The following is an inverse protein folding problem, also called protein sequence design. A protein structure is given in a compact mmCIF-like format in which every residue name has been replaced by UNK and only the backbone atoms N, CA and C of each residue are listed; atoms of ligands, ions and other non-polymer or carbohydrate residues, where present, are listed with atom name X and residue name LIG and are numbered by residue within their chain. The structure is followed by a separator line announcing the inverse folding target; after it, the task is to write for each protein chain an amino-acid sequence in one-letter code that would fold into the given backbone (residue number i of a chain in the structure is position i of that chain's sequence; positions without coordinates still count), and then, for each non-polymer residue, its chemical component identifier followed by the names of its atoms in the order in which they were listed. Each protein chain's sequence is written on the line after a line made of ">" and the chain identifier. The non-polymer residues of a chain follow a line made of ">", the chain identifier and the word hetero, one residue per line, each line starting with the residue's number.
data_IF_382388272666
#
_entry.id   IF_382388272666
#
_cell.length_a   1.000
_cell.length_b   1.000
_cell.length_c   1.000
_cell.angle_alpha   90.00
_cell.angle_beta   90.00
_cell.angle_gamma   90.00
#
_symmetry.space_group_name_H-M   'P 1'
#
loop_
_entity.id
_entity.type
_entity.pdbx_description
1 polymer ?
#
# COMPACT_ATOMS: atom_id res chain seq x y z
N UNK A 1 -22.65 -49.26 -22.05
CA UNK A 1 -21.16 -49.29 -21.08
C UNK A 1 -19.76 -47.99 -20.83
N UNK A 2 -20.09 -47.62 -21.93
CA UNK A 2 -19.03 -46.64 -22.72
C UNK A 2 -19.48 -45.18 -22.00
N UNK A 3 -20.73 -45.16 -21.89
CA UNK A 3 -21.34 -43.56 -21.77
C UNK A 3 -21.26 -43.30 -20.90
N UNK A 4 -21.70 -44.38 -19.41
CA UNK A 4 -21.55 -44.19 -18.06
C UNK A 4 -20.46 -43.98 -17.21
N UNK A 5 -19.21 -44.22 -17.80
CA UNK A 5 -18.25 -43.86 -17.46
C UNK A 5 -17.35 -42.63 -18.22
N UNK A 6 -17.83 -42.26 -19.41
CA UNK A 6 -17.39 -40.79 -19.75
C UNK A 6 -18.51 -39.63 -18.89
N UNK A 7 -19.59 -40.04 -18.63
CA UNK A 7 -20.28 -39.33 -17.64
C UNK A 7 -19.93 -39.13 -16.17
N UNK A 8 -19.38 -40.33 -15.75
CA UNK A 8 -18.72 -40.30 -14.28
C UNK A 8 -17.14 -39.09 -14.83
N UNK A 9 -16.96 -39.39 -15.82
CA UNK A 9 -15.63 -38.54 -16.22
C UNK A 9 -15.95 -37.24 -16.11
N UNK A 10 -16.79 -36.44 -16.44
CA UNK A 10 -17.17 -35.26 -16.97
C UNK A 10 -17.66 -34.77 -15.53
N UNK A 11 -18.23 -35.45 -14.47
CA UNK A 11 -18.95 -34.84 -13.53
C UNK A 11 -17.51 -34.74 -12.03
N UNK A 12 -16.67 -35.66 -12.42
CA UNK A 12 -15.39 -35.64 -11.44
C UNK A 12 -14.82 -34.11 -11.90
N UNK A 13 -13.85 -33.99 -13.51
CA UNK A 13 -13.48 -32.96 -13.47
C UNK A 13 -14.52 -31.99 -13.34
N UNK A 14 -15.53 -31.96 -13.48
CA UNK A 14 -16.25 -30.79 -13.38
C UNK A 14 -16.70 -30.17 -11.63
N UNK A 15 -16.39 -31.42 -10.92
CA UNK A 15 -16.34 -31.04 -9.31
C UNK A 15 -15.28 -30.10 -9.24
N UNK A 16 -14.02 -30.87 -9.69
CA UNK A 16 -12.64 -30.10 -9.09
C UNK A 16 -12.20 -29.35 -9.78
N UNK A 17 -12.70 -28.61 -11.34
CA UNK A 17 -12.54 -27.74 -11.53
C UNK A 17 -13.71 -26.56 -10.88
N UNK A 18 -14.54 -26.85 -10.19
CA UNK A 18 -15.64 -25.68 -9.31
C UNK A 18 -15.08 -25.43 -7.80
N UNK A 19 -14.33 -26.56 -7.61
CA UNK A 19 -13.30 -26.45 -6.47
C UNK A 19 -11.84 -25.29 -6.92
N UNK A 20 -11.50 -25.96 -7.93
CA UNK A 20 -10.66 -24.78 -8.19
C UNK A 20 -10.64 -23.38 -8.47
N UNK A 21 -12.22 -22.91 -9.20
CA UNK A 21 -12.86 -21.99 -9.29
C UNK A 21 -13.23 -20.85 -7.79
N UNK A 22 -13.39 -21.88 -7.18
CA UNK A 22 -13.81 -21.00 -5.63
C UNK A 22 -12.68 -20.99 -5.05
N UNK A 23 -11.59 -21.49 -5.05
CA UNK A 23 -10.16 -20.75 -4.45
C UNK A 23 -9.70 -19.66 -5.29
N UNK A 24 -9.54 -19.63 -6.70
CA UNK A 24 -9.00 -18.58 -7.13
C UNK A 24 -9.56 -17.51 -6.78
N UNK A 25 -11.39 -17.72 -7.30
CA UNK A 25 -12.19 -16.55 -6.71
C UNK A 25 -12.35 -15.85 -5.80
N UNK A 26 -11.73 -16.65 -4.59
CA UNK A 26 -11.26 -16.42 -3.18
C UNK A 26 -9.94 -15.79 -3.29
N UNK A 27 -8.74 -16.01 -3.88
CA UNK A 27 -7.79 -15.30 -3.65
C UNK A 27 -8.09 -13.48 -4.32
N UNK A 28 -8.90 -13.61 -5.69
CA UNK A 28 -8.99 -12.33 -5.98
C UNK A 28 -9.67 -11.35 -5.26
N UNK A 29 -11.19 -12.09 -4.34
CA UNK A 29 -12.04 -11.25 -3.78
C UNK A 29 -10.79 -10.79 -2.35
N UNK A 30 -10.06 -11.75 -2.06
CA UNK A 30 -9.58 -10.87 -1.04
C UNK A 30 -8.03 -10.24 -1.01
N UNK A 31 -7.52 -10.25 -2.19
CA UNK A 31 -6.44 -9.22 -2.72
C UNK A 31 -7.06 -7.72 -2.83
N UNK A 32 -8.91 -8.10 -3.79
CA UNK A 32 -9.50 -7.03 -4.06
C UNK A 32 -9.89 -6.45 -3.21
N UNK A 33 -10.39 -6.61 -1.81
CA UNK A 33 -11.08 -6.23 -0.84
C UNK A 33 -9.95 -5.10 -0.06
N UNK A 34 -8.53 -5.84 0.16
CA UNK A 34 -7.24 -4.70 0.48
C UNK A 34 -7.95 -3.13 0.42
N UNK A 35 -7.26 -3.53 -1.50
CA UNK A 35 -7.35 -2.16 -2.22
C UNK A 35 -8.64 -1.16 -2.18
N UNK A 36 -9.93 -1.82 -1.49
CA UNK A 36 -10.79 -0.87 -1.77
C UNK A 36 -11.24 -0.48 0.12
N UNK A 37 -10.18 -0.87 1.11
CA UNK A 37 -10.11 -0.46 2.41
C UNK A 37 -10.16 0.88 3.21
N UNK A 38 -10.73 1.76 3.55
CA UNK A 38 -10.49 3.11 4.12
C UNK A 38 -8.79 3.29 4.88
N UNK A 39 -8.63 2.28 5.09
CA UNK A 39 -7.14 2.23 5.58
C UNK A 39 -6.42 2.92 4.62
N UNK A 40 -6.45 2.52 3.59
CA UNK A 40 -5.40 2.71 2.54
C UNK A 40 -5.96 4.53 1.84
N UNK A 41 -7.14 4.46 1.29
CA UNK A 41 -8.09 5.93 0.87
C UNK A 41 -8.84 6.63 1.93
N UNK A 42 -8.88 6.51 3.14
CA UNK A 42 -9.87 7.26 3.80
C UNK A 42 -9.40 8.05 4.06
N UNK A 43 -10.79 9.35 4.67
CA UNK A 43 -9.69 10.95 5.08
C UNK A 43 -9.00 10.48 6.00
N UNK A 44 -8.21 11.99 6.93
CA UNK A 44 -7.15 11.90 7.41
C UNK A 44 -7.88 11.52 9.12
N UNK A 45 -9.09 12.47 8.95
CA UNK A 45 -9.83 12.08 10.32
C UNK A 45 -10.51 10.67 10.77
N UNK A 46 -10.75 9.89 9.80
CA UNK A 46 -11.37 8.74 9.60
C UNK A 46 -10.59 7.33 8.59
N UNK A 47 -9.86 7.39 9.01
CA UNK A 47 -8.42 6.35 8.64
C UNK A 47 -8.59 4.93 9.10
N UNK A 48 -9.08 4.89 10.01
CA UNK A 48 -9.26 3.50 10.76
C UNK A 48 -11.23 3.02 10.99
N UNK A 49 -12.04 3.90 10.17
CA UNK A 49 -13.40 3.75 9.91
C UNK A 49 -13.92 4.43 11.24
N UNK A 50 -13.45 5.11 12.35
CA UNK A 50 -13.91 5.08 13.54
C UNK A 50 -13.35 6.48 13.69
N UNK A 51 -14.14 7.89 14.22
CA UNK A 51 -13.56 8.81 14.68
C UNK A 51 -12.68 8.80 16.12
N UNK A 52 -12.44 7.70 16.87
CA UNK A 52 -12.69 7.72 18.15
C UNK A 52 -11.05 7.72 18.30
N UNK A 53 -10.12 7.24 17.32
CA UNK A 53 -8.09 7.25 16.84
C UNK A 53 -8.35 8.87 17.33
N UNK A 54 -8.38 9.33 16.08
CA UNK A 54 -8.60 11.09 15.81
C UNK A 54 -9.38 12.24 16.74
N UNK A 55 -9.53 11.59 17.60
CA UNK A 55 -10.32 12.20 18.85
C UNK A 55 -9.25 12.38 20.10
N UNK A 56 -8.61 11.31 20.13
CA UNK A 56 -7.17 11.07 21.32
C UNK A 56 -6.10 11.68 20.47
N UNK A 57 -5.97 11.90 19.16
CA UNK A 57 -4.95 12.60 18.62
C UNK A 57 -4.95 13.83 18.61
N UNK A 58 -6.25 14.54 18.50
CA UNK A 58 -6.39 15.52 18.54
C UNK A 58 -6.14 16.27 20.22
N UNK A 59 -7.01 15.12 20.93
CA UNK A 59 -6.68 16.10 22.16
C UNK A 59 -4.99 15.71 23.00
N UNK A 60 -4.72 15.00 22.95
CA UNK A 60 -3.40 14.62 22.84
C UNK A 60 -2.62 15.77 22.37
N UNK A 61 -2.77 16.08 20.96
CA UNK A 61 -2.10 17.58 20.26
C UNK A 61 -2.18 18.93 20.73
N UNK A 62 -4.04 18.65 21.04
CA UNK A 62 -4.45 20.12 21.54
C UNK A 62 -3.77 20.43 23.32
N UNK A 63 -3.83 19.19 24.21
CA UNK A 63 -3.90 19.43 25.70
C UNK A 63 -2.10 19.35 26.20
N UNK A 64 -1.62 18.34 25.33
CA UNK A 64 -0.21 18.29 25.91
C UNK A 64 0.90 18.62 24.94
N UNK A 65 0.69 18.52 24.00
CA UNK A 65 2.07 18.49 22.88
C UNK A 65 1.96 20.09 22.62
N UNK A 66 1.04 21.19 22.07
CA UNK A 66 1.17 22.07 22.02
C UNK A 66 1.82 23.54 23.16
N UNK A 67 1.10 23.06 24.36
CA UNK A 67 1.73 23.63 25.28
C UNK A 67 3.56 23.25 25.46
N UNK A 68 3.26 22.25 24.97
CA UNK A 68 5.44 21.84 25.09
C UNK A 68 5.97 22.65 24.00
N UNK A 69 5.70 22.38 22.77
CA UNK A 69 5.79 23.01 21.53
C UNK A 69 6.03 24.78 22.13
N UNK A 70 4.99 25.24 22.54
CA UNK A 70 4.94 26.64 22.45
C UNK A 70 6.36 26.98 23.69
N UNK A 71 5.98 26.27 25.04
CA UNK A 71 7.33 26.53 26.06
C UNK A 71 8.65 26.24 25.44
N UNK A 72 8.94 25.17 24.45
CA UNK A 72 10.13 25.63 23.47
C UNK A 72 10.38 26.44 22.53
N UNK A 73 9.52 27.10 21.97
CA UNK A 73 9.51 27.56 21.32
C UNK A 73 10.17 29.16 21.81
N UNK A 74 9.60 29.26 22.73
CA UNK A 74 9.67 30.49 23.79
C UNK A 74 11.14 30.81 24.52
N UNK A 75 11.89 29.59 24.98
CA UNK A 75 13.09 29.25 25.60
C UNK A 75 13.84 29.47 24.13
N UNK A 76 13.77 29.20 22.62
CA UNK A 76 14.63 29.71 21.66
C UNK A 76 14.29 30.87 21.97
N UNK A 77 13.19 31.97 21.81
CA UNK A 77 13.31 32.92 21.04
C UNK A 77 13.72 34.04 22.28
N UNK A 78 14.26 33.19 23.43
CA UNK A 78 14.77 34.10 24.50
C UNK A 78 16.50 33.61 23.92
N UNK A 79 16.40 33.00 23.90
CA UNK A 79 18.57 32.55 23.57
C UNK A 79 18.69 33.72 22.27
N UNK A 80 17.67 33.61 21.61
CA UNK A 80 17.62 34.57 20.23
C UNK A 80 17.88 36.03 20.43
N UNK A 81 17.09 36.29 21.57
CA UNK A 81 17.16 37.89 22.28
C UNK A 81 18.16 38.11 22.86
N UNK A 82 18.77 37.14 23.51
CA UNK A 82 20.27 37.07 23.71
C UNK A 82 21.10 37.10 23.44
N UNK A 83 20.93 36.04 22.27
CA UNK A 83 22.18 36.46 21.03
C UNK A 83 22.30 38.11 20.58
N UNK A 84 21.27 38.22 20.22
CA UNK A 84 21.23 39.73 19.24
C UNK A 84 21.68 40.92 20.78
N UNK A 85 21.55 40.82 21.61
CA UNK A 85 21.78 41.61 22.86
C UNK A 85 23.39 41.49 23.16
N UNK A 86 23.71 40.38 23.28
CA UNK A 86 25.05 40.85 23.08
C UNK A 86 26.21 41.11 21.59
N UNK A 87 25.18 40.77 20.66
CA UNK A 87 25.95 41.50 19.38
C UNK A 87 25.68 43.21 19.00
N UNK A 88 24.93 43.57 19.70
CA UNK A 88 24.35 45.17 20.21
C UNK A 88 25.57 46.07 20.89
N UNK A 89 25.75 45.18 22.04
CA UNK A 89 26.93 45.75 23.05
C UNK A 89 28.39 45.18 22.53
N UNK A 90 28.65 44.66 21.32
CA UNK A 90 29.77 44.61 20.93
C UNK A 90 29.56 45.54 19.77
N UNK A 91 28.92 46.46 19.15
CA UNK A 91 29.10 46.85 18.04
C UNK A 91 28.51 48.43 17.81
N UNK A 92 28.11 48.70 18.95
CA UNK A 92 27.80 50.41 18.91
C UNK A 92 26.96 50.75 18.12
N UNK A 93 25.97 49.86 17.29
CA UNK A 93 25.15 50.36 16.01
C UNK A 93 23.82 50.11 16.16
N UNK A 94 22.73 50.79 15.12
CA UNK A 94 21.39 50.61 15.18
C UNK A 94 20.81 49.30 14.53
N UNK A 95 21.57 48.41 14.66
CA UNK A 95 20.88 47.55 13.46
C UNK A 95 19.55 46.56 14.16
N UNK A 96 19.87 46.28 15.96
CA UNK A 96 19.19 46.13 16.54
C UNK A 96 17.60 46.18 16.37
N UNK A 97 17.05 47.08 16.24
CA UNK A 97 15.35 47.43 16.19
C UNK A 97 14.58 46.30 14.87
N UNK A 98 15.59 46.46 13.69
CA UNK A 98 15.38 45.34 12.49
C UNK A 98 15.21 44.00 12.84
N UNK A 99 16.43 43.39 14.06
CA UNK A 99 16.73 42.44 13.76
C UNK A 99 15.57 41.63 15.35
N UNK A 100 15.25 42.84 16.35
CA UNK A 100 14.00 42.23 17.48
C UNK A 100 12.55 42.60 16.31
N UNK A 101 12.60 43.25 15.76
CA UNK A 101 11.39 43.32 14.67
C UNK A 101 11.22 42.15 13.82
N UNK A 102 12.09 41.59 13.54
CA UNK A 102 11.67 40.07 12.53
C UNK A 102 11.85 39.17 13.85
N UNK A 103 12.27 39.25 14.85
CA UNK A 103 12.26 38.18 15.97
C UNK A 103 10.76 38.19 16.39
N UNK A 104 10.16 39.01 16.53
CA UNK A 104 8.70 39.02 17.06
C UNK A 104 7.86 38.73 15.39
N UNK A 105 7.93 39.53 14.50
CA UNK A 105 7.37 38.80 13.46
C UNK A 105 7.15 36.89 13.17
N UNK A 106 8.70 36.39 13.34
CA UNK A 106 9.03 35.25 13.48
C UNK A 106 8.15 34.30 14.68
N UNK A 107 8.40 35.17 15.70
CA UNK A 107 7.43 34.67 17.02
C UNK A 107 6.08 33.94 16.62
N UNK A 108 5.46 35.20 15.72
CA UNK A 108 3.78 35.59 15.39
C UNK A 108 3.48 33.98 14.67
N UNK A 109 4.43 34.28 13.56
CA UNK A 109 4.34 33.46 11.98
C UNK A 109 4.79 31.68 12.67
N UNK A 110 5.49 31.24 14.05
CA UNK A 110 5.52 30.01 13.98
C UNK A 110 4.75 29.41 15.79
N UNK A 111 4.36 30.42 16.24
CA UNK A 111 3.08 30.55 16.93
C UNK A 111 1.65 30.06 16.80
N UNK A 112 1.47 30.64 15.04
CA UNK A 112 0.35 30.44 14.53
C UNK A 112 0.32 28.89 13.64
N UNK A 113 1.78 28.81 13.11
CA UNK A 113 2.34 27.71 12.48
C UNK A 113 2.50 25.95 13.58
N UNK A 114 2.31 26.54 14.64
CA UNK A 114 2.28 25.23 16.08
C UNK A 114 0.82 25.25 16.44
N UNK A 115 -0.26 26.09 16.65
CA UNK A 115 -1.73 26.13 17.08
C UNK A 115 -2.59 25.73 16.00
N UNK A 116 -2.41 25.85 14.59
CA UNK A 116 -2.59 25.07 13.05
C UNK A 116 -2.03 24.22 12.67
N UNK A 117 -1.11 22.74 13.39
CA UNK A 117 -0.57 22.38 12.86
C UNK A 117 -1.10 21.36 12.42
N UNK A 118 -2.00 20.82 13.22
CA UNK A 118 -3.30 19.61 12.27
C UNK A 118 -3.88 20.13 11.05
N UNK A 119 -4.27 21.55 11.29
CA UNK A 119 -4.69 21.58 10.02
C UNK A 119 -3.83 22.26 8.11
N UNK A 120 -2.76 21.70 9.16
CA UNK A 120 -1.54 22.68 8.26
C UNK A 120 -1.08 20.69 7.50
N UNK A 121 -1.16 19.61 8.42
CA UNK A 121 -1.33 18.66 8.03
C UNK A 121 -2.18 17.80 7.03
N UNK A 122 -3.40 18.32 7.66
CA UNK A 122 -4.73 17.49 7.20
C UNK A 122 -4.66 17.66 5.60
N UNK A 123 -4.42 19.62 5.48
CA UNK A 123 -4.33 19.84 3.95
C UNK A 123 -3.52 19.14 3.01
N UNK A 124 -2.11 18.89 3.32
CA UNK A 124 -1.28 18.05 2.92
C UNK A 124 -2.05 16.71 3.10
N UNK A 125 -2.39 16.23 3.54
CA UNK A 125 -2.87 14.57 3.40
C UNK A 125 -3.81 14.19 2.34
N UNK A 126 -4.56 15.66 2.42
CA UNK A 126 -5.88 15.82 1.23
C UNK A 126 -4.94 15.73 0.02
N UNK A 127 -4.25 16.92 -0.18
CA UNK A 127 -3.35 16.43 -1.73
C UNK A 127 -3.10 14.78 -2.10
N UNK A 128 -2.04 14.29 -1.09
CA UNK A 128 -1.92 13.16 -1.19
C UNK A 128 -2.81 12.09 -1.33
N UNK A 129 -4.22 12.45 -1.02
CA UNK A 129 -5.43 11.56 -0.80
C UNK A 129 -6.29 11.51 -2.01
N UNK A 130 -6.02 12.67 -2.75
CA UNK A 130 -6.44 13.14 -3.86
C UNK A 130 -5.61 12.12 -4.82
N UNK A 131 -4.48 11.98 -5.11
CA UNK A 131 -3.99 11.04 -6.27
C UNK A 131 -4.12 9.75 -5.41
N UNK A 132 -4.34 8.99 -4.17
CA UNK A 132 -4.31 7.92 -3.38
C UNK A 132 -5.98 7.54 -4.32
N UNK A 133 -7.05 8.39 -4.34
CA UNK A 133 -8.03 7.93 -4.54
C UNK A 133 -8.43 8.32 -6.47
N UNK A 134 -7.87 8.61 -7.13
CA UNK A 134 -8.09 9.01 -8.33
C UNK A 134 -8.50 7.65 -8.98
N UNK A 135 -9.58 8.06 -9.65
CA UNK A 135 -10.46 7.26 -10.34
C UNK A 135 -9.45 6.54 -11.71
N UNK A 136 -8.64 6.86 -12.05
CA UNK A 136 -7.21 6.09 -12.63
C UNK A 136 -7.19 4.45 -11.63
N UNK A 137 -6.20 5.12 -10.28
CA UNK A 137 -5.44 3.81 -9.23
C UNK A 137 -7.23 2.97 -8.73
N UNK A 138 -8.64 3.84 -8.24
CA UNK A 138 -9.41 3.39 -7.94
C UNK A 138 -10.22 2.37 -8.55
N UNK A 139 -9.97 3.07 -10.03
CA UNK A 139 -11.17 1.53 -11.10
C UNK A 139 -10.04 0.57 -11.32
N UNK A 140 -8.63 0.69 -11.43
CA UNK A 140 -7.65 -0.52 -11.68
C UNK A 140 -7.67 -1.32 -10.53
N UNK A 141 -8.11 -0.59 -9.71
CA UNK A 141 -7.80 -2.15 -8.19
C UNK A 141 -8.79 -2.33 -8.30
N UNK A 142 -10.10 -2.08 -7.68
CA UNK A 142 -11.24 -2.53 -8.13
C UNK A 142 -11.53 -4.06 -8.72
N UNK A 143 -11.56 -3.64 -10.20
CA UNK A 143 -11.35 -4.72 -11.48
C UNK A 143 -10.70 -6.03 -11.03
N UNK A 144 -9.30 -5.69 -9.82
CA UNK A 144 -9.26 -7.14 -9.05
C UNK A 144 -10.37 -7.85 -8.81
N UNK A 145 -11.10 -7.79 -7.93
CA UNK A 145 -11.86 -7.91 -7.07
C UNK A 145 -13.19 -8.69 -7.62
N UNK A 146 -12.99 -7.95 -8.88
CA UNK A 146 -14.31 -8.62 -10.39
C UNK A 146 -13.73 -9.51 -10.54
N UNK A 147 -12.94 -9.63 -10.56
CA UNK A 147 -11.93 -10.71 -11.80
C UNK A 147 -12.56 -12.00 -11.41
N UNK A 148 -12.95 -12.88 -12.14
CA UNK A 148 -13.80 -14.53 -11.85
C UNK A 148 -13.31 -14.99 -13.11
N UNK A 149 -12.69 -16.48 -12.69
CA UNK A 149 -12.39 -17.81 -13.60
C UNK A 149 -13.36 -18.29 -14.17
N UNK A 150 -13.93 -17.86 -15.45
CA UNK A 150 -14.72 -18.39 -16.52
C UNK A 150 -14.72 -19.90 -16.67
N UNK A 151 -15.22 -20.97 -16.39
CA UNK A 151 -15.25 -22.00 -16.61
C UNK A 151 -16.35 -22.56 -17.24
N UNK A 152 -17.50 -21.26 -18.10
CA UNK A 152 -17.71 -21.98 -19.68
C UNK A 152 -17.43 -21.57 -20.50
N UNK A 153 -17.29 -22.90 -21.25
CA UNK A 153 -16.50 -23.11 -22.46
C UNK A 153 -15.39 -24.10 -22.11
N UNK A 154 -15.10 -24.76 -21.33
CA UNK A 154 -14.26 -25.71 -20.87
C UNK A 154 -15.00 -27.84 -21.78
N UNK A 155 -13.92 -27.40 -22.67
CA UNK A 155 -14.58 -29.15 -23.00
C UNK A 155 -14.15 -29.95 -21.99
N UNK A 156 -14.90 -30.63 -21.40
CA UNK A 156 -14.83 -31.54 -20.09
C UNK A 156 -14.50 -32.69 -20.86
N UNK A 157 -14.98 -33.08 -21.97
CA UNK A 157 -15.04 -34.13 -22.50
C UNK A 157 -13.47 -35.07 -22.72
N UNK A 158 -12.30 -33.76 -22.93
CA UNK A 158 -11.01 -33.58 -23.25
C UNK A 158 -10.15 -33.70 -22.09
N UNK A 159 -10.87 -33.20 -20.83
CA UNK A 159 -10.30 -32.75 -19.75
C UNK A 159 -9.45 -34.06 -19.11
N UNK A 160 -8.20 -33.80 -18.63
CA UNK A 160 -7.06 -34.93 -17.93
C UNK A 160 -7.78 -34.92 -16.42
N UNK A 161 -8.34 -35.98 -15.91
CA UNK A 161 -8.38 -35.43 -14.37
C UNK A 161 -6.85 -35.17 -13.77
N UNK A 162 -6.37 -35.93 -14.30
CA UNK A 162 -4.86 -35.57 -13.46
C UNK A 162 -4.54 -33.89 -13.70
N UNK A 163 -4.93 -33.29 -15.32
CA UNK A 163 -5.28 -31.68 -15.22
C UNK A 163 -5.63 -31.09 -13.83
N UNK A 164 -6.68 -31.72 -13.44
CA UNK A 164 -7.86 -31.00 -13.23
C UNK A 164 -7.39 -30.69 -11.68
N UNK A 165 -6.90 -32.15 -11.31
CA UNK A 165 -6.09 -32.73 -9.55
C UNK A 165 -5.30 -31.31 -9.81
N UNK A 166 -4.16 -30.98 -10.92
CA UNK A 166 -3.03 -30.30 -10.26
C UNK A 166 -3.53 -28.71 -10.28
N UNK A 167 -4.71 -28.30 -11.19
CA UNK A 167 -5.61 -27.36 -10.67
C UNK A 167 -5.72 -26.47 -9.18
N UNK A 168 -6.90 -27.49 -9.13
CA UNK A 168 -7.28 -27.58 -7.63
C UNK A 168 -5.85 -27.36 -6.61
N UNK A 169 -4.70 -28.08 -6.69
CA UNK A 169 -3.69 -27.82 -5.82
C UNK A 169 -2.90 -26.19 -6.55
N UNK A 170 -2.98 -26.13 -7.36
CA UNK A 170 -2.60 -24.76 -7.96
C UNK A 170 -3.64 -23.68 -7.21
N UNK A 171 -4.45 -23.64 -7.40
CA UNK A 171 -5.69 -22.78 -6.90
C UNK A 171 -5.83 -22.71 -5.04
N UNK A 172 -5.50 -23.93 -4.50
CA UNK A 172 -5.43 -23.81 -3.23
C UNK A 172 -4.19 -23.00 -2.48
N UNK A 173 -2.83 -23.57 -3.57
CA UNK A 173 -1.49 -22.83 -2.72
C UNK A 173 -1.79 -21.42 -3.27
N UNK A 174 -2.33 -20.52 -4.60
CA UNK A 174 -2.71 -19.47 -4.70
C UNK A 174 -3.16 -18.80 -3.56
N UNK A 175 -4.81 -19.56 -3.21
CA UNK A 175 -5.26 -18.88 -2.58
C UNK A 175 -4.57 -18.53 -1.17
N UNK A 176 -3.93 -19.39 -0.58
CA UNK A 176 -2.78 -19.49 0.34
C UNK A 176 -1.78 -18.68 0.78
N UNK A 177 -1.19 -17.84 -0.68
CA UNK A 177 -0.18 -17.05 -0.66
C UNK A 177 -1.54 -15.74 -0.63
N UNK A 178 -2.33 -15.62 -1.69
CA UNK A 178 -3.48 -15.03 -1.38
C UNK A 178 -3.69 -14.17 0.09
N UNK A 179 -3.90 -15.45 0.57
CA UNK A 179 -4.46 -14.60 2.28
C UNK A 179 -3.04 -14.37 3.21
N UNK A 180 -2.06 -14.97 2.74
CA UNK A 180 -0.93 -14.20 3.18
C UNK A 180 -0.11 -12.84 2.70
N UNK A 181 -0.55 -12.48 1.30
CA UNK A 181 -0.32 -11.21 1.02
C UNK A 181 -1.44 -10.25 1.75
N UNK A 182 -2.51 -10.62 1.72
CA UNK A 182 -3.66 -9.49 2.56
C UNK A 182 -3.31 -9.57 4.14
N UNK A 183 -2.71 -10.70 4.73
CA UNK A 183 -2.63 -10.11 6.18
C UNK A 183 -1.54 -8.95 6.55
N UNK A 184 -0.53 -9.09 5.26
CA UNK A 184 0.98 -8.25 5.08
C UNK A 184 0.35 -6.71 4.72
N UNK A 185 -0.79 -6.94 3.76
CA UNK A 185 -0.67 -5.87 3.12
C UNK A 185 -1.62 -4.98 4.30
N UNK A 186 -2.47 -5.34 5.14
CA UNK A 186 -3.49 -4.86 6.25
C UNK A 186 -2.79 -3.97 7.13
N UNK A 187 -1.95 -4.62 7.67
CA UNK A 187 -0.55 -4.51 8.73
C UNK A 187 0.31 -3.43 8.09
N UNK A 188 1.15 -3.55 6.68
CA UNK A 188 1.44 -2.53 6.00
C UNK A 188 0.93 -0.84 6.45
N UNK A 189 -0.53 -0.92 5.61
CA UNK A 189 -1.54 -0.13 6.00
C UNK A 189 -1.96 0.68 7.32
N UNK A 190 -2.26 -0.46 8.20
CA UNK A 190 -2.57 0.05 9.46
C UNK A 190 -1.35 0.74 10.28
N UNK A 191 -0.15 0.21 10.28
CA UNK A 191 1.27 0.33 10.86
C UNK A 191 1.07 1.95 10.08
N UNK A 192 1.42 1.90 8.54
CA UNK A 192 1.64 3.42 8.20
C UNK A 192 0.42 4.57 8.60
N UNK A 193 -0.71 4.09 8.56
CA UNK A 193 -2.15 5.24 9.09
C UNK A 193 -1.46 5.16 10.84
N UNK A 194 -0.92 4.76 11.73
CA UNK A 194 -0.85 4.64 12.87
C UNK A 194 0.83 5.71 12.98
N UNK A 195 1.18 5.33 12.33
CA UNK A 195 2.42 6.57 11.71
C UNK A 195 2.41 7.95 12.11
N UNK A 196 1.31 8.13 10.37
CA UNK A 196 0.82 9.28 10.64
C UNK A 196 -0.31 10.13 11.67
N UNK A 197 -1.15 9.40 12.59
CA UNK A 197 -1.41 9.65 13.41
C UNK A 197 -0.64 10.33 14.49
N UNK A 198 0.45 9.62 14.63
CA UNK A 198 1.30 9.56 15.97
C UNK A 198 2.28 10.95 15.02
N UNK A 199 2.52 11.23 14.23
CA UNK A 199 3.39 12.43 13.14
C UNK A 199 2.29 13.65 13.57
N UNK A 200 0.87 13.62 13.54
CA UNK A 200 -0.06 14.55 13.62
C UNK A 200 0.08 14.85 15.08
N UNK A 201 0.13 13.76 15.88
CA UNK A 201 -0.28 14.49 17.43
C UNK A 201 0.66 15.04 17.70
N UNK A 202 2.21 14.69 17.49
CA UNK A 202 3.61 15.42 17.99
C UNK A 202 3.66 16.63 16.74
N UNK A 203 3.53 16.87 16.15
CA UNK A 203 3.53 17.57 14.98
C UNK A 203 4.24 19.26 15.43
N UNK A 204 3.49 19.91 16.53
CA UNK A 204 4.12 21.01 16.90
C UNK A 204 5.28 21.03 17.11
N UNK A 205 5.88 19.53 17.94
CA UNK A 205 7.11 19.97 18.68
C UNK A 205 8.33 20.32 16.86
N UNK A 206 8.21 19.07 16.29
CA UNK A 206 9.47 19.38 15.04
C UNK A 206 8.58 20.92 14.52
N UNK A 207 7.70 21.29 14.82
CA UNK A 207 7.54 22.59 13.69
C UNK A 207 7.64 23.65 14.68
N UNK A 208 7.84 23.70 15.88
CA UNK A 208 8.59 24.95 16.76
C UNK A 208 9.96 25.12 16.45
N UNK A 209 10.83 23.85 16.40
CA UNK A 209 11.78 23.94 16.16
C UNK A 209 12.39 24.45 14.43
N UNK A 210 11.55 24.14 13.38
CA UNK A 210 11.72 25.17 12.35
C UNK A 210 12.17 26.99 12.36
N UNK A 211 12.15 27.49 13.37
CA UNK A 211 12.15 29.11 13.69
C UNK A 211 13.36 29.22 14.42
N UNK A 212 14.42 27.86 14.21
CA UNK A 212 16.03 28.46 14.41
C UNK A 212 16.64 27.60 13.70
N UNK A 213 17.61 28.79 13.36
CA UNK A 213 18.26 28.13 12.24
C UNK A 213 19.45 27.00 12.69
N UNK A 214 19.92 26.64 13.70
CA UNK A 214 20.62 25.88 13.91
C UNK A 214 19.70 24.44 14.62
N UNK A 215 18.30 23.81 14.36
CA UNK A 215 17.66 23.46 14.54
C UNK A 215 16.39 22.86 13.80
N UNK A 216 16.50 23.97 12.21
CA UNK A 216 15.72 23.78 11.45
C UNK A 216 15.33 22.84 10.51
N UNK A 217 16.53 22.18 10.61
CA UNK A 217 17.04 20.73 9.24
C UNK A 217 16.18 19.77 10.42
N UNK A 218 15.68 19.58 11.23
CA UNK A 218 14.78 18.98 12.35
C UNK A 218 13.65 18.84 11.73
N UNK A 219 12.98 20.18 11.82
CA UNK A 219 11.71 20.44 11.56
C UNK A 219 11.48 20.30 10.02
N UNK A 220 11.75 20.60 9.49
CA UNK A 220 12.37 20.24 7.56
C UNK A 220 12.14 18.73 7.13
N UNK A 221 13.25 17.87 7.95
CA UNK A 221 12.69 16.52 7.95
C UNK A 221 11.81 15.88 8.65
N UNK A 222 11.12 16.44 9.18
CA UNK A 222 9.65 15.90 10.04
C UNK A 222 8.98 16.39 8.69
N UNK A 223 8.88 17.12 8.23
CA UNK A 223 8.06 17.53 7.02
C UNK A 223 7.91 16.83 6.01
N UNK A 224 9.01 16.60 5.37
CA UNK A 224 9.71 15.71 4.60
C UNK A 224 9.20 14.04 4.96
N UNK A 225 9.45 13.89 6.07
CA UNK A 225 9.27 12.03 6.67
C UNK A 225 7.60 11.78 6.77
N UNK A 226 6.88 13.21 6.80
CA UNK A 226 5.42 13.11 6.84
C UNK A 226 4.53 13.52 4.98
N UNK A 227 5.12 14.09 4.35
CA UNK A 227 4.69 13.94 3.04
C UNK A 227 4.98 12.53 2.47
N UNK A 228 6.51 11.77 2.83
CA UNK A 228 7.08 10.43 2.33
C UNK A 228 5.83 9.69 3.12
N UNK A 229 5.30 9.45 3.97
CA UNK A 229 4.38 8.32 5.11
C UNK A 229 2.97 9.21 3.96
N UNK A 230 2.48 10.08 3.72
CA UNK A 230 1.34 10.11 2.86
C UNK A 230 1.49 9.86 1.38
N UNK A 231 2.41 10.20 0.82
CA UNK A 231 3.10 9.23 -0.83
C UNK A 231 3.27 7.86 -0.39
N UNK A 232 3.31 7.14 0.54
CA UNK A 232 3.58 6.13 0.47
C UNK A 232 2.17 5.66 0.31
N UNK A 233 1.35 5.97 0.82
CA UNK A 233 -0.07 5.41 0.54
C UNK A 233 -0.33 5.45 -0.90
N UNK A 234 -0.30 6.53 -1.48
CA UNK A 234 -0.34 6.64 -3.37
C UNK A 234 0.24 5.44 -3.69
N UNK A 235 1.34 4.97 -3.56
CA UNK A 235 2.51 4.20 -3.86
C UNK A 235 1.30 3.02 -4.29
N UNK A 236 1.12 2.56 -2.21
CA UNK A 236 0.20 1.37 -2.28
C UNK A 236 -0.68 1.01 -2.94
N UNK A 237 -1.67 2.10 -3.47
CA UNK A 237 -2.45 2.22 -4.35
C UNK A 237 -2.46 1.88 -5.75
N UNK A 238 -0.71 2.28 -5.79
CA UNK A 238 -0.66 2.00 -7.51
C UNK A 238 -0.38 0.54 -7.56
N UNK A 239 0.57 0.40 -6.47
CA UNK A 239 1.27 -1.33 -6.19
C UNK A 239 -0.20 -2.20 -6.87
N UNK A 240 -1.33 -1.91 -5.99
CA UNK A 240 -2.82 -2.40 -6.00
C UNK A 240 -3.40 -2.44 -7.42
N UNK A 241 -3.14 -1.38 -7.98
CA UNK A 241 -3.26 -0.76 -9.23
C UNK A 241 -3.32 -1.71 -10.36
N UNK A 242 -2.03 -1.63 -10.11
CA UNK A 242 -0.98 -2.07 -11.28
C UNK A 242 -0.79 -4.19 -11.42
N UNK A 243 -1.14 -4.37 -9.81
CA UNK A 243 -1.26 -5.68 -9.67
C UNK A 243 -1.62 -6.77 -10.50
N UNK A 244 -3.15 -6.46 -10.54
CA UNK A 244 -4.29 -7.29 -11.42
C UNK A 244 -3.50 -7.01 -13.42
N UNK A 245 -3.17 -6.02 -13.53
CA UNK A 245 -2.39 -5.88 -14.98
C UNK A 245 -1.29 -6.30 -15.39
N UNK A 246 -0.68 -6.67 -14.32
CA UNK A 246 0.46 -7.52 -14.48
C UNK A 246 0.18 -8.93 -14.37
N UNK A 247 -0.79 -9.28 -13.48
CA UNK A 247 -1.38 -10.38 -13.65
C UNK A 247 -2.10 -11.26 -14.94
N UNK A 248 -2.36 -10.53 -15.48
CA UNK A 248 -3.48 -10.72 -16.64
C UNK A 248 -2.31 -10.58 -17.89
N UNK A 249 -1.22 -9.75 -17.59
CA UNK A 249 -0.22 -9.96 -18.49
C UNK A 249 0.50 -10.56 -19.03
N UNK A 250 0.93 -11.46 -17.62
CA UNK A 250 1.91 -12.54 -17.13
C UNK A 250 1.21 -14.02 -18.13
N UNK A 251 -0.17 -14.05 -17.30
CA UNK A 251 -0.98 -15.27 -17.53
C UNK A 251 -1.18 -15.15 -18.66
N UNK A 252 -1.59 -13.82 -19.78
CA UNK A 252 -1.66 -14.32 -21.34
C UNK A 252 -0.30 -14.73 -21.65
N UNK A 253 1.18 -13.76 -21.42
CA UNK A 253 2.04 -14.26 -22.27
C UNK A 253 2.83 -15.82 -21.78
N UNK A 254 1.89 -16.60 -20.49
CA UNK A 254 2.78 -18.21 -20.42
C UNK A 254 1.62 -19.06 -20.52
N UNK A 255 -0.01 -18.65 -21.87
CA UNK A 255 -0.57 -19.07 -22.00
C UNK A 255 -1.73 -19.93 -20.52
N UNK A 256 -0.98 -19.71 -19.28
CA UNK A 256 -2.33 -19.88 -18.24
C UNK A 256 -3.20 -19.32 -18.03
N UNK A 257 -3.63 -18.46 -19.54
CA UNK A 257 -4.81 -17.85 -19.20
C UNK A 257 -6.17 -18.56 -19.98
N UNK A 258 -5.43 -19.85 -20.74
CA UNK A 258 -6.34 -20.54 -21.27
C UNK A 258 -6.42 -22.22 -20.72
N UNK A 259 -7.35 -22.12 -19.79
CA UNK A 259 -7.94 -23.39 -18.91
C UNK A 259 -7.86 -24.32 -19.76
N UNK A 260 -8.54 -23.87 -21.37
CA UNK A 260 -8.81 -25.35 -21.56
C UNK A 260 -7.20 -25.98 -22.31
N UNK A 261 -6.07 -24.72 -22.08
CA UNK A 261 -4.70 -25.85 -22.53
C UNK A 261 -4.01 -26.74 -21.13
N UNK A 262 -4.70 -26.07 -20.17
CA UNK A 262 -4.59 -26.50 -18.66
C UNK A 262 -5.10 -27.66 -18.20
N UNK A 263 -6.29 -27.87 -18.86
CA UNK A 263 -7.37 -29.12 -19.07
C UNK A 263 -7.29 -29.70 -19.75
N UNK A 264 -7.43 -29.75 -21.35
CA UNK A 264 -7.29 -30.52 -22.46
C UNK A 264 -5.60 -31.17 -22.74
N UNK A 265 -4.97 -31.24 -22.04
CA UNK A 265 -3.72 -32.22 -22.33
C UNK A 265 -4.09 -33.30 -22.78
N UNK A 266 -3.78 -33.22 -24.39
CA UNK A 266 -4.30 -34.49 -25.25
C UNK A 266 -3.53 -35.81 -25.10
N UNK A 267 -4.69 -36.83 -24.96
CA UNK A 267 -3.91 -38.31 -24.35
C UNK A 267 -3.35 -38.83 -25.29
N UNK A 268 -3.01 -38.13 -26.67
CA UNK A 268 -2.62 -38.54 -28.25
C UNK A 268 -0.96 -38.44 -27.95
N UNK A 269 -0.63 -39.12 -26.70
CA UNK A 269 1.26 -39.47 -26.93
C UNK A 269 1.68 -41.28 -27.97
N UNK A 270 2.09 -40.24 -29.16
CA UNK A 270 3.08 -40.83 -29.80
C UNK A 270 4.27 -40.93 -29.17
N UNK A 271 4.61 -42.62 -28.69
CA UNK A 271 5.32 -43.00 -27.57
C UNK A 271 6.83 -42.41 -27.88
N UNK A 272 7.40 -41.81 -28.80
CA UNK A 272 8.76 -41.45 -29.55
C UNK A 272 8.86 -39.88 -29.44
N UNK A 273 7.58 -39.21 -28.78
CA UNK A 273 8.34 -37.71 -28.05
C UNK A 273 7.46 -37.94 -26.85
N UNK A 274 7.87 -38.45 -25.92
CA UNK A 274 6.69 -38.71 -24.50
C UNK A 274 7.69 -38.03 -23.52
N UNK A 275 8.71 -37.44 -23.67
CA UNK A 275 9.45 -36.99 -22.17
C UNK A 275 9.45 -35.71 -22.62
N UNK A 276 9.17 -34.87 -24.03
CA UNK A 276 9.24 -33.51 -23.92
C UNK A 276 8.02 -33.06 -23.83
N UNK A 277 6.93 -33.64 -24.47
CA UNK A 277 5.30 -32.94 -24.02
C UNK A 277 4.89 -33.45 -22.81
N UNK A 278 5.68 -34.45 -22.03
CA UNK A 278 4.51 -34.55 -21.33
C UNK A 278 5.47 -33.55 -19.81
N UNK A 279 6.79 -32.88 -20.18
CA UNK A 279 7.36 -32.64 -19.46
C UNK A 279 6.67 -31.10 -19.38
N UNK A 280 6.38 -30.85 -20.53
CA UNK A 280 5.73 -29.46 -20.95
C UNK A 280 4.27 -29.26 -20.31
N UNK A 281 3.35 -30.52 -20.68
CA UNK A 281 2.21 -30.59 -19.72
C UNK A 281 2.16 -30.35 -18.33
N UNK A 282 2.86 -30.99 -17.88
CA UNK A 282 3.20 -30.87 -16.36
C UNK A 282 3.87 -30.03 -15.63
N UNK A 283 4.46 -29.26 -16.68
CA UNK A 283 5.59 -27.85 -15.73
C UNK A 283 4.73 -26.66 -16.35
N UNK A 284 3.39 -26.68 -17.26
CA UNK A 284 2.88 -25.62 -17.03
C UNK A 284 1.94 -24.97 -16.36
N UNK A 285 1.04 -25.61 -15.24
CA UNK A 285 0.61 -25.77 -14.51
C UNK A 285 1.27 -25.57 -12.89
N UNK A 286 2.95 -25.91 -13.16
CA UNK A 286 3.33 -25.39 -12.13
C UNK A 286 4.12 -24.28 -12.32
N UNK A 287 4.20 -23.68 -13.25
CA UNK A 287 4.78 -22.41 -13.59
C UNK A 287 3.77 -21.53 -13.34
N UNK A 288 2.61 -21.62 -13.42
CA UNK A 288 1.23 -21.10 -12.96
C UNK A 288 0.82 -20.82 -11.43
N UNK A 289 1.45 -21.69 -11.04
CA UNK A 289 1.78 -21.82 -9.76
C UNK A 289 2.67 -20.84 -8.97
N UNK A 290 4.26 -20.89 -9.86
CA UNK A 290 5.45 -20.21 -9.20
C UNK A 290 5.12 -19.14 -9.67
N UNK A 291 4.66 -18.56 -10.14
CA UNK A 291 3.79 -17.19 -11.00
C UNK A 291 2.67 -16.82 -10.45
N UNK A 292 1.83 -17.30 -9.69
CA UNK A 292 1.16 -16.51 -8.39
C UNK A 292 1.95 -16.48 -7.23
N UNK A 293 2.75 -17.38 -7.11
CA UNK A 293 3.64 -16.82 -5.64
C UNK A 293 4.39 -16.27 -5.87
N UNK A 294 5.06 -15.71 -7.10
CA UNK A 294 6.37 -14.81 -7.55
C UNK A 294 5.31 -13.21 -7.19
N UNK A 295 4.00 -13.48 -7.56
CA UNK A 295 3.52 -12.07 -7.97
C UNK A 295 3.24 -11.65 -6.19
N UNK A 296 2.77 -12.64 -5.90
CA UNK A 296 2.05 -12.56 -4.66
C UNK A 296 3.71 -11.93 -3.78
N UNK A 297 4.52 -12.34 -3.70
CA UNK A 297 6.02 -12.34 -2.96
C UNK A 297 5.88 -10.92 -3.73
N UNK A 298 6.02 -10.40 -4.75
CA UNK A 298 6.36 -8.87 -5.24
C UNK A 298 5.42 -8.27 -4.84
N UNK A 299 4.05 -8.10 -4.81
CA UNK A 299 3.19 -7.26 -4.51
C UNK A 299 3.51 -7.29 -2.53
N UNK A 300 3.78 -8.26 -1.45
CA UNK A 300 4.44 -7.82 -0.39
C UNK A 300 5.67 -6.83 -0.01
N UNK A 301 6.76 -7.10 -1.40
CA UNK A 301 8.12 -6.78 -1.01
C UNK A 301 7.50 -5.17 -1.45
N UNK A 302 6.95 -5.08 -2.28
CA UNK A 302 6.29 -3.57 -3.05
C UNK A 302 5.97 -2.83 -1.86
N UNK A 303 5.12 -3.22 -1.18
CA UNK A 303 4.19 -3.01 0.11
C UNK A 303 4.71 -2.75 0.88
N UNK A 304 6.00 -3.56 1.47
CA UNK A 304 6.94 -3.10 2.26
C UNK A 304 7.78 -2.24 1.97
N UNK A 305 8.03 -1.96 1.00
CA UNK A 305 9.04 -1.02 0.56
C UNK A 305 8.66 0.61 -0.06
N UNK A 306 7.15 0.51 -0.04
CA UNK A 306 6.63 1.99 -0.43
C UNK A 306 6.75 2.83 0.56
N UNK A 307 6.80 2.46 1.69
CA UNK A 307 7.70 3.74 2.60
C UNK A 307 9.20 4.00 2.35
N UNK A 308 9.91 3.46 1.82
CA UNK A 308 11.39 3.56 1.80
C UNK A 308 11.49 3.99 0.56
N UNK A 309 10.55 4.01 -0.68
CA UNK A 309 10.42 4.71 -2.27
C UNK A 309 9.61 5.99 -1.80
N UNK A 310 9.02 6.27 -0.97
CA UNK A 310 8.51 7.42 -0.61
C UNK A 310 9.36 8.18 -0.04
N UNK A 311 10.36 7.69 0.81
CA UNK A 311 11.32 8.50 1.41
C UNK A 311 12.47 9.07 0.39
N UNK A 312 13.13 8.21 -0.70
CA UNK A 312 13.84 8.47 -1.79
C UNK A 312 13.65 9.12 -2.54
N UNK A 313 12.06 9.23 -3.36
CA UNK A 313 11.83 10.09 -4.38
C UNK A 313 11.87 11.59 -3.39
N UNK A 314 11.67 11.56 -1.90
CA UNK A 314 11.29 12.97 -1.71
C UNK A 314 12.83 13.35 -0.92
N UNK A 315 13.68 13.00 -1.25
CA UNK A 315 15.02 13.09 -0.97
C UNK A 315 15.50 13.16 1.10
N UNK A 316 14.50 12.44 1.90
CA UNK A 316 14.27 12.37 3.44
C UNK A 316 15.25 11.31 4.14
#
# INVERSE_FOLDING_TARGET
>A
MFDIMGAIHEAICLILISIASWFFNLYYFIIGHVASSDVVGGSFHNVFGNETVWNIVSSVHQTVVIPIAESILALFMLVQLIKISQRIDATATLPAVKDIVFLAVSYVLFHWLIVNSLGLLDAVYGVFNEITNSDALTGASIQLGNMTLETSGLDLKKASIGGCFILVITAFFSAGTGLIAYIVSIAVATARAIQLYVMAAFSPIPLALLGFEETRQSGISFLKNFCAACLAGAIMMFLFAAYPLILTSMTASLGVGDLNQLVNADSSVNVTGVVDSALEYAFAPLLGLLMFIGLSILLIVGLVKAGSWAKEILGS
#
